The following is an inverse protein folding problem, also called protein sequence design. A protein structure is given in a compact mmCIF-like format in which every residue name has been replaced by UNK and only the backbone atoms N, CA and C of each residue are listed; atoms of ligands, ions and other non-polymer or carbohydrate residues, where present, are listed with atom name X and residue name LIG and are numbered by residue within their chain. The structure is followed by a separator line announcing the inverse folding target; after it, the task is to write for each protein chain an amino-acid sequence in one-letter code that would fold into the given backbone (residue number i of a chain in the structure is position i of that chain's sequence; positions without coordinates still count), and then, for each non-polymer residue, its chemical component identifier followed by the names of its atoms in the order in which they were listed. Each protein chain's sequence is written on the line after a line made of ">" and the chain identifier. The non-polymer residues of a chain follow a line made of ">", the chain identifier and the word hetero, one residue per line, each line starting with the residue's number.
data_IF_836260790971
#
_entry.id   IF_836260790971
#
_cell.length_a   1.000
_cell.length_b   1.000
_cell.length_c   1.000
_cell.angle_alpha   90.00
_cell.angle_beta   90.00
_cell.angle_gamma   90.00
#
_symmetry.space_group_name_H-M   'P 1'
#
loop_
_entity.id
_entity.type
_entity.pdbx_description
1 polymer ?
#
# COMPACT_ATOMS: atom_id res chain seq x y z
N UNK A 1 -7.02 -67.74 51.50
CA UNK A 1 -6.91 -66.05 51.63
C UNK A 1 -7.45 -66.08 50.72
N UNK A 2 -8.05 -65.02 50.46
CA UNK A 2 -9.53 -64.39 48.66
C UNK A 2 -8.48 -62.66 49.30
N UNK A 3 -7.86 -62.20 48.12
CA UNK A 3 -7.10 -61.10 47.96
C UNK A 3 -7.97 -60.65 46.74
N UNK A 4 -9.24 -59.58 47.07
CA UNK A 4 -9.39 -59.02 46.53
C UNK A 4 -9.01 -57.51 45.66
N UNK A 5 -8.49 -57.35 45.00
CA UNK A 5 -8.30 -55.86 43.88
C UNK A 5 -8.78 -55.75 43.78
N UNK A 6 -9.15 -54.47 44.24
CA UNK A 6 -10.62 -53.06 44.15
C UNK A 6 -9.39 -52.42 43.26
N UNK A 7 -9.89 -51.87 41.81
CA UNK A 7 -9.70 -51.06 40.74
C UNK A 7 -9.96 -50.08 40.76
N UNK A 8 -9.63 -48.55 41.45
CA UNK A 8 -10.17 -47.58 40.95
C UNK A 8 -9.97 -47.07 39.96
N UNK A 9 -11.33 -46.53 38.89
CA UNK A 9 -10.83 -45.59 38.02
C UNK A 9 -10.88 -44.37 38.25
N UNK A 10 -9.47 -43.51 38.20
CA UNK A 10 -10.25 -42.12 38.50
C UNK A 10 -10.40 -41.86 36.57
N UNK A 11 -11.43 -41.19 36.68
CA UNK A 11 -11.88 -40.60 35.32
C UNK A 11 -10.97 -39.08 35.38
N UNK A 12 -10.02 -39.06 34.86
CA UNK A 12 -9.45 -37.38 34.18
C UNK A 12 -9.99 -36.85 33.44
N UNK A 13 -11.40 -36.17 33.68
CA UNK A 13 -11.72 -35.30 32.71
C UNK A 13 -10.53 -34.25 32.09
N UNK A 14 -10.37 -34.66 30.94
CA UNK A 14 -8.48 -33.64 30.60
C UNK A 14 -9.46 -32.76 30.00
N UNK A 15 -9.45 -31.71 30.45
CA UNK A 15 -9.68 -30.34 29.76
C UNK A 15 -8.83 -30.65 28.36
N UNK A 16 -9.87 -30.64 27.26
CA UNK A 16 -9.35 -30.30 25.91
C UNK A 16 -8.82 -29.21 25.88
N UNK A 17 -8.62 -28.05 26.18
CA UNK A 17 -7.84 -26.33 26.24
C UNK A 17 -7.63 -26.85 24.78
N UNK A 18 -8.36 -26.65 23.90
CA UNK A 18 -7.69 -26.16 22.30
C UNK A 18 -6.39 -25.22 22.16
N UNK A 19 -5.28 -25.87 22.02
CA UNK A 19 -4.13 -25.15 21.76
C UNK A 19 -4.37 -24.48 20.29
N UNK A 20 -4.95 -23.66 20.48
CA UNK A 20 -5.13 -22.42 19.53
C UNK A 20 -3.61 -22.64 18.86
N UNK A 21 -3.52 -23.05 17.16
CA UNK A 21 -2.38 -23.41 16.39
C UNK A 21 -1.90 -21.59 16.69
N UNK A 22 -0.60 -21.63 17.24
CA UNK A 22 0.88 -20.09 16.76
C UNK A 22 0.84 -20.32 15.67
N UNK A 23 -0.20 -20.25 14.74
CA UNK A 23 0.22 -19.79 13.64
C UNK A 23 1.02 -18.16 13.36
N UNK A 24 1.80 -18.33 12.47
CA UNK A 24 2.44 -16.68 12.27
C UNK A 24 1.71 -16.83 11.06
N UNK A 25 1.06 -15.42 10.44
CA UNK A 25 0.47 -14.87 9.46
C UNK A 25 1.40 -14.34 8.55
N UNK A 26 1.60 -14.76 7.24
CA UNK A 26 2.29 -13.77 6.19
C UNK A 26 1.65 -12.78 5.16
N UNK A 27 2.91 -11.51 5.55
CA UNK A 27 1.84 -10.54 4.52
C UNK A 27 2.79 -10.02 4.08
N UNK A 28 2.61 -9.97 2.58
CA UNK A 28 4.01 -9.25 1.80
C UNK A 28 3.33 -8.42 0.54
N UNK A 29 4.29 -7.80 0.14
CA UNK A 29 4.14 -6.67 -0.98
C UNK A 29 4.23 -5.15 -0.89
N UNK A 30 3.06 -4.61 -0.79
CA UNK A 30 3.74 -3.08 -0.98
C UNK A 30 4.59 -2.34 -0.33
N UNK A 31 5.25 -1.65 -0.70
CA UNK A 31 6.19 -0.69 -0.05
C UNK A 31 5.42 0.51 0.28
N UNK A 32 4.38 0.92 -0.16
CA UNK A 32 3.13 2.10 0.15
C UNK A 32 2.74 1.72 1.74
N UNK A 33 2.06 -0.11 1.38
CA UNK A 33 1.05 -0.45 2.49
C UNK A 33 1.74 -0.60 3.14
N UNK A 34 3.16 -1.39 3.69
CA UNK A 34 3.68 -1.30 4.74
C UNK A 34 3.85 -0.83 6.19
N UNK A 35 3.80 -0.12 6.06
CA UNK A 35 3.31 1.36 7.30
C UNK A 35 2.17 0.79 7.96
N UNK A 36 1.12 0.74 7.24
CA UNK A 36 -0.07 0.37 7.32
C UNK A 36 -0.56 -1.07 8.16
N UNK A 37 0.40 -2.05 7.34
CA UNK A 37 0.09 -3.22 7.95
C UNK A 37 0.98 -3.26 9.09
N UNK A 38 2.37 -3.24 9.34
CA UNK A 38 3.18 -3.05 10.15
C UNK A 38 2.77 -2.78 11.58
N UNK A 39 1.69 -1.01 11.82
CA UNK A 39 1.26 -0.84 12.61
C UNK A 39 -0.21 -2.17 13.04
N UNK A 40 -0.87 -2.11 11.78
CA UNK A 40 -1.80 -2.96 12.05
C UNK A 40 -1.34 -4.77 12.68
N UNK A 41 -0.05 -5.19 12.24
CA UNK A 41 0.54 -6.50 13.07
C UNK A 41 0.69 -6.20 14.54
N UNK A 42 1.19 -4.75 14.68
CA UNK A 42 1.51 -4.84 16.53
C UNK A 42 0.45 -4.93 17.09
N UNK A 43 -0.48 -3.92 16.50
CA UNK A 43 -2.24 -4.08 17.11
C UNK A 43 -2.47 -5.33 17.37
N UNK A 44 -2.40 -6.26 16.38
CA UNK A 44 -3.38 -7.33 16.56
C UNK A 44 -2.28 -8.87 16.67
N UNK A 45 -1.06 -8.36 17.05
CA UNK A 45 -0.42 -9.44 17.68
C UNK A 45 -0.43 -8.88 19.22
N UNK A 46 -0.46 -7.79 19.96
CA UNK A 46 -1.14 -7.41 21.27
C UNK A 46 -2.41 -7.92 21.55
N UNK A 47 -3.28 -7.88 20.78
CA UNK A 47 -4.75 -8.53 21.32
C UNK A 47 -5.20 -9.54 21.16
N UNK A 48 -4.43 -10.77 20.24
CA UNK A 48 -4.50 -12.08 19.83
C UNK A 48 -3.40 -12.77 19.79
N UNK A 49 -2.51 -12.46 20.22
CA UNK A 49 -0.68 -12.98 20.45
C UNK A 49 -0.39 -14.02 19.56
N UNK A 50 -1.07 -13.78 18.19
CA UNK A 50 -0.72 -13.81 16.91
C UNK A 50 0.40 -13.15 16.03
N UNK A 51 1.55 -13.98 15.80
CA UNK A 51 2.39 -12.90 15.22
C UNK A 51 1.76 -12.84 13.66
N UNK A 52 2.46 -11.76 13.33
CA UNK A 52 2.13 -11.22 12.44
C UNK A 52 3.19 -10.94 11.49
N UNK A 53 4.04 -11.24 9.98
CA UNK A 53 5.18 -10.92 9.65
C UNK A 53 4.75 -9.97 8.43
N UNK A 54 5.42 -9.41 8.52
CA UNK A 54 4.75 -8.39 7.10
C UNK A 54 6.18 -8.07 6.71
N UNK A 55 6.49 -8.19 5.12
CA UNK A 55 7.48 -7.85 4.39
C UNK A 55 7.38 -6.86 2.96
N UNK A 56 8.37 -5.55 2.79
CA UNK A 56 7.73 -4.95 1.88
C UNK A 56 8.87 -4.76 0.52
N UNK A 57 8.29 -6.30 -0.35
CA UNK A 57 9.13 -6.66 -1.94
C UNK A 57 8.29 -5.98 -2.87
N UNK A 58 7.17 -5.11 -2.74
CA UNK A 58 6.77 -4.52 -4.13
C UNK A 58 5.34 -5.31 -3.92
N UNK A 59 4.16 -4.67 -5.05
CA UNK A 59 3.07 -5.00 -5.14
C UNK A 59 2.65 -6.67 -5.72
N UNK A 60 3.32 -5.98 -7.05
CA UNK A 60 3.65 -7.77 -7.59
C UNK A 60 4.64 -8.78 -7.17
N UNK A 61 5.50 -8.73 -6.51
CA UNK A 61 6.24 -9.62 -5.55
C UNK A 61 5.29 -10.41 -4.43
N UNK A 62 4.42 -9.51 -3.97
CA UNK A 62 3.72 -10.09 -3.22
C UNK A 62 2.47 -10.60 -3.72
N UNK A 63 1.62 -10.06 -5.05
CA UNK A 63 0.76 -10.65 -5.36
C UNK A 63 1.51 -12.79 -5.52
N UNK A 64 2.08 -12.60 -6.33
CA UNK A 64 2.97 -13.60 -6.73
C UNK A 64 3.03 -14.72 -5.83
N UNK A 65 3.68 -14.18 -4.45
CA UNK A 65 3.89 -14.94 -3.42
C UNK A 65 2.21 -15.34 -2.73
N UNK A 66 1.42 -14.58 -2.55
CA UNK A 66 0.39 -15.02 -2.15
C UNK A 66 -0.53 -16.11 -3.39
N UNK A 67 -0.15 -15.96 -4.83
CA UNK A 67 -0.88 -17.08 -6.05
C UNK A 67 -0.03 -18.34 -5.45
N UNK A 68 1.20 -18.19 -5.05
CA UNK A 68 2.28 -19.27 -4.80
C UNK A 68 2.08 -19.86 -3.82
N UNK A 69 1.17 -19.61 -2.48
CA UNK A 69 1.14 -20.09 -0.85
C UNK A 69 2.06 -20.03 -0.60
N UNK A 70 2.78 -18.80 -0.78
CA UNK A 70 4.31 -18.21 0.14
C UNK A 70 4.35 -17.04 1.03
N UNK A 71 2.90 -16.27 0.54
CA UNK A 71 2.49 -15.25 1.77
C UNK A 71 0.85 -15.49 1.61
N UNK A 72 0.12 -15.22 3.08
CA UNK A 72 -1.30 -15.39 3.09
C UNK A 72 -2.00 -14.61 2.84
N UNK A 73 -1.28 -13.76 2.72
CA UNK A 73 -1.94 -11.75 2.15
C UNK A 73 -0.79 -10.98 0.96
N UNK A 74 -1.54 -10.88 0.28
CA UNK A 74 -0.64 -9.77 -0.72
C UNK A 74 -0.79 -8.52 -0.59
N UNK A 75 -0.11 -7.62 0.18
CA UNK A 75 -0.44 -6.02 0.04
C UNK A 75 0.13 -5.22 -1.04
N UNK A 76 -0.62 -4.82 -1.72
CA UNK A 76 -0.96 -3.58 -3.18
C UNK A 76 -0.96 -2.21 -2.99
N UNK A 77 -0.45 -1.32 -3.69
CA UNK A 77 -1.43 -0.16 -3.87
C UNK A 77 -1.28 -0.43 -5.42
N UNK A 78 -2.50 -1.04 -6.06
CA UNK A 78 -2.80 -1.01 -7.40
C UNK A 78 -3.77 -2.24 -7.38
N UNK A 79 -4.77 -2.39 -8.21
CA UNK A 79 -5.89 -3.22 -8.75
C UNK A 79 -4.70 -4.62 -9.12
N UNK A 80 -5.44 -5.45 -9.54
CA UNK A 80 -5.03 -6.52 -10.19
C UNK A 80 -4.20 -6.50 -11.44
N UNK A 81 -3.81 -6.92 -12.23
CA UNK A 81 -3.93 -6.85 -13.69
C UNK A 81 -4.61 -8.05 -14.56
N UNK A 82 -4.68 -7.86 -15.65
CA UNK A 82 -5.83 -8.81 -16.33
C UNK A 82 -5.09 -9.87 -15.86
N UNK A 83 -4.10 -10.23 -16.43
CA UNK A 83 -3.60 -11.35 -16.08
C UNK A 83 -3.48 -12.12 -14.66
N UNK A 84 -3.30 -10.77 -13.41
CA UNK A 84 -3.89 -11.79 -12.23
C UNK A 84 -4.83 -11.97 -11.90
N UNK A 85 -5.71 -11.29 -12.68
CA UNK A 85 -7.29 -11.17 -11.98
C UNK A 85 -8.02 -12.36 -12.65
N UNK A 86 -7.28 -13.14 -13.38
CA UNK A 86 -7.62 -14.78 -13.89
C UNK A 86 -7.10 -15.61 -13.07
N UNK A 87 -6.41 -15.21 -11.74
CA UNK A 87 -6.28 -16.28 -10.68
C UNK A 87 -7.76 -16.13 -9.63
N UNK A 88 -7.65 -16.95 -8.39
CA UNK A 88 -8.62 -17.04 -7.50
C UNK A 88 -8.34 -15.69 -6.82
N UNK A 89 -8.07 -14.75 -6.70
CA UNK A 89 -7.54 -14.17 -5.85
C UNK A 89 -8.75 -13.03 -5.47
N UNK A 90 -8.72 -12.99 -4.34
CA UNK A 90 -10.05 -11.85 -3.60
C UNK A 90 -9.40 -10.54 -2.76
N UNK A 91 -10.15 -9.75 -3.37
CA UNK A 91 -9.82 -8.32 -3.29
C UNK A 91 -10.29 -7.44 -1.92
N UNK A 92 -9.56 -6.84 -1.15
CA UNK A 92 -10.03 -6.49 0.02
C UNK A 92 -9.64 -4.73 -0.05
N UNK A 93 -10.71 -3.76 -0.17
CA UNK A 93 -9.65 -2.20 0.03
C UNK A 93 -9.61 -1.61 1.20
N UNK A 94 -8.63 -1.75 2.04
CA UNK A 94 -7.99 -1.34 2.79
C UNK A 94 -7.99 0.16 4.04
N UNK A 95 -7.54 0.82 2.48
CA UNK A 95 -7.28 2.40 2.72
C UNK A 95 -7.32 3.07 1.13
N UNK A 96 -7.69 4.45 0.84
CA UNK A 96 -7.66 5.25 -0.25
C UNK A 96 -5.75 5.88 0.21
N UNK A 97 -5.07 6.35 -0.88
CA UNK A 97 -4.30 6.44 -1.14
C UNK A 97 -4.25 7.74 -2.29
N UNK A 98 -3.24 8.93 -2.07
CA UNK A 98 -2.68 9.55 -3.52
C UNK A 98 -1.29 9.29 -3.41
N UNK A 99 -1.27 9.47 -5.13
CA UNK A 99 0.03 9.40 -5.53
C UNK A 99 0.90 11.11 -5.48
N UNK A 100 1.43 11.23 -4.45
CA UNK A 100 2.21 12.67 -4.46
C UNK A 100 3.53 13.05 -5.40
N UNK A 101 3.81 13.90 -6.13
CA UNK A 101 4.46 14.14 -6.76
C UNK A 101 5.20 14.94 -6.00
N UNK A 102 6.44 14.67 -6.16
CA UNK A 102 7.61 15.46 -4.82
C UNK A 102 8.86 15.93 -5.38
N UNK A 103 9.47 17.12 -4.97
CA UNK A 103 10.13 17.47 -5.05
C UNK A 103 11.12 18.22 -4.11
N UNK A 104 12.36 18.44 -3.91
CA UNK A 104 13.04 18.80 -2.68
C UNK A 104 12.65 20.47 -2.35
N UNK A 105 12.57 20.70 -0.96
CA UNK A 105 12.34 21.87 -0.42
C UNK A 105 12.60 23.09 -1.37
N UNK A 106 13.73 23.27 -1.66
CA UNK A 106 14.48 24.20 -2.36
C UNK A 106 14.26 24.38 -3.54
N UNK A 107 13.04 23.31 -3.96
CA UNK A 107 12.67 23.66 -5.50
C UNK A 107 11.83 24.49 -5.94
N UNK A 108 12.01 25.89 -6.33
CA UNK A 108 10.40 26.82 -6.60
C UNK A 108 9.08 26.54 -6.96
N UNK A 109 9.42 25.44 -8.01
CA UNK A 109 8.11 25.17 -8.73
C UNK A 109 7.15 24.40 -7.81
N UNK A 110 6.15 24.52 -7.89
CA UNK A 110 5.06 24.32 -6.98
C UNK A 110 3.71 23.79 -7.89
N UNK A 111 4.03 23.90 -8.87
CA UNK A 111 2.58 22.93 -9.73
C UNK A 111 3.24 22.86 -11.06
N UNK A 112 2.37 21.60 -11.69
CA UNK A 112 2.48 20.94 -12.96
C UNK A 112 1.30 20.55 -12.96
N UNK A 113 1.00 20.46 -14.75
CA UNK A 113 -0.43 19.75 -15.43
C UNK A 113 0.33 18.24 -15.69
N UNK A 114 -0.91 17.27 -15.22
CA UNK A 114 -0.78 16.35 -15.80
C UNK A 114 0.10 15.62 -17.07
N UNK A 115 -0.04 16.78 -18.38
CA UNK A 115 0.66 16.44 -19.02
C UNK A 115 2.25 16.62 -18.93
N UNK A 116 2.43 17.93 -18.33
CA UNK A 116 4.08 18.02 -17.65
C UNK A 116 4.48 17.04 -17.30
N UNK A 117 3.80 16.34 -16.53
CA UNK A 117 4.34 15.64 -15.90
C UNK A 117 4.20 14.31 -16.31
N UNK A 118 3.85 14.22 -17.84
CA UNK A 118 3.69 12.42 -18.31
C UNK A 118 5.37 12.86 -19.05
N UNK A 119 5.24 14.36 -19.86
CA UNK A 119 6.43 14.49 -20.71
C UNK A 119 7.64 14.69 -20.17
N UNK A 120 7.70 14.84 -18.68
CA UNK A 120 8.90 15.01 -17.54
C UNK A 120 9.24 13.62 -17.32
N UNK A 121 8.54 12.65 -17.68
CA UNK A 121 8.82 11.20 -17.34
C UNK A 121 9.44 10.17 -18.48
N UNK A 122 8.54 10.60 -19.58
CA UNK A 122 8.90 11.03 -21.07
C UNK A 122 10.80 11.46 -21.61
N UNK A 123 10.98 11.68 -20.88
CA UNK A 123 12.70 13.12 -21.12
C UNK A 123 11.94 13.84 -21.88
N UNK A 124 10.90 14.27 -22.42
CA UNK A 124 11.23 15.40 -23.27
C UNK A 124 11.14 16.84 -22.58
N UNK A 125 10.38 17.23 -21.50
CA UNK A 125 10.85 18.05 -20.46
C UNK A 125 12.22 17.80 -19.42
N UNK A 126 13.27 18.35 -19.53
CA UNK A 126 14.22 17.83 -18.95
C UNK A 126 15.07 18.89 -18.46
N UNK A 127 14.82 20.09 -18.09
CA UNK A 127 14.85 21.76 -17.25
C UNK A 127 14.33 21.92 -16.45
N UNK A 128 13.99 22.50 -15.37
CA UNK A 128 13.21 23.16 -14.94
C UNK A 128 13.12 24.59 -15.96
N UNK A 129 13.48 24.85 -16.07
CA UNK A 129 13.22 26.58 -16.84
C UNK A 129 12.73 26.25 -17.93
N UNK A 130 11.96 24.95 -18.08
CA UNK A 130 10.78 24.90 -18.80
C UNK A 130 9.40 24.76 -18.70
N UNK A 131 9.52 25.02 -17.12
CA UNK A 131 8.24 24.97 -16.35
C UNK A 131 8.20 26.40 -15.29
N UNK A 132 9.40 27.34 -15.94
CA UNK A 132 9.27 28.31 -14.87
C UNK A 132 9.83 28.35 -13.84
N UNK A 133 10.73 27.49 -13.54
CA UNK A 133 11.75 27.01 -12.55
C UNK A 133 13.41 27.77 -12.89
N UNK A 134 14.55 27.36 -12.27
CA UNK A 134 15.81 27.64 -12.38
C UNK A 134 16.39 26.71 -13.06
N UNK A 135 17.38 27.58 -14.12
CA UNK A 135 18.18 26.60 -15.30
C UNK A 135 18.96 25.42 -14.33
N UNK A 136 18.17 24.11 -14.44
CA UNK A 136 18.65 22.87 -13.41
C UNK A 136 18.13 21.65 -14.07
N UNK A 137 18.97 20.89 -14.44
CA UNK A 137 18.48 19.82 -14.88
C UNK A 137 17.78 18.90 -14.14
N UNK A 138 16.01 18.85 -14.76
CA UNK A 138 15.62 17.60 -13.70
C UNK A 138 16.11 16.12 -13.80
N UNK A 139 16.26 15.98 -12.77
CA UNK A 139 17.14 14.69 -12.14
C UNK A 139 15.59 13.42 -11.63
N UNK A 140 15.18 12.00 -12.92
CA UNK A 140 14.07 11.53 -12.40
C UNK A 140 14.34 10.30 -11.54
N UNK A 141 13.63 10.37 -10.46
CA UNK A 141 13.43 9.10 -9.65
C UNK A 141 12.28 8.32 -9.49
N UNK A 142 12.12 7.04 -10.19
CA UNK A 142 11.42 5.73 -10.63
C UNK A 142 11.78 4.75 -9.77
N UNK A 143 10.50 4.06 -9.73
CA UNK A 143 10.28 2.73 -9.55
C UNK A 143 10.30 1.45 -10.17
N UNK A 144 11.27 0.34 -9.49
CA UNK A 144 11.17 -0.68 -10.09
C UNK A 144 10.03 -1.53 -10.65
N UNK A 145 10.08 -2.35 -11.52
CA UNK A 145 8.71 -3.17 -11.96
C UNK A 145 7.83 -4.17 -11.02
N UNK A 146 8.60 -4.41 -9.88
CA UNK A 146 7.36 -4.72 -9.02
C UNK A 146 6.88 -3.88 -7.91
N UNK A 147 6.71 -2.75 -8.21
CA UNK A 147 5.98 -1.64 -7.59
C UNK A 147 4.70 -1.38 -8.16
N UNK A 148 3.92 -1.28 -7.55
CA UNK A 148 2.29 -1.19 -7.59
C UNK A 148 2.37 0.74 -7.93
N UNK A 149 3.15 1.08 -6.55
CA UNK A 149 2.87 3.06 -7.09
C UNK A 149 3.46 3.04 -8.65
N UNK A 150 4.45 2.15 -8.99
CA UNK A 150 5.01 2.85 -10.89
C UNK A 150 3.69 2.17 -11.69
N UNK A 151 3.25 1.23 -11.44
CA UNK A 151 2.32 0.81 -12.17
C UNK A 151 1.14 1.58 -12.43
N UNK A 152 0.34 2.49 -11.13
CA UNK A 152 -0.86 2.99 -10.82
C UNK A 152 -0.05 4.35 -11.38
N UNK A 153 1.23 5.04 -11.29
CA UNK A 153 1.41 6.41 -11.91
C UNK A 153 1.66 5.58 -13.73
N UNK A 154 1.95 4.90 -13.91
CA UNK A 154 1.92 4.41 -15.11
C UNK A 154 0.36 4.46 -15.78
N UNK A 155 -0.25 4.48 -15.45
CA UNK A 155 -1.32 3.58 -15.80
C UNK A 155 -2.61 5.27 -16.50
N UNK A 156 -2.24 6.15 -14.69
CA UNK A 156 -2.83 7.35 -14.67
C UNK A 156 -2.01 8.38 -15.63
N UNK A 157 -1.00 8.28 -15.48
CA UNK A 157 0.06 9.34 -15.81
C UNK A 157 0.60 9.37 -17.23
N UNK A 158 1.47 8.15 -17.35
CA UNK A 158 2.01 7.36 -18.45
C UNK A 158 1.55 7.00 -19.84
N UNK A 159 -0.12 6.79 -19.55
CA UNK A 159 -1.11 5.80 -20.67
C UNK A 159 -0.30 5.43 -21.86
N UNK A 160 0.46 4.59 -21.91
CA UNK A 160 1.54 3.86 -22.52
C UNK A 160 2.18 4.33 -23.20
N UNK A 161 2.98 5.72 -22.73
CA UNK A 161 4.01 6.32 -22.85
C UNK A 161 5.40 5.93 -22.34
N UNK A 162 6.58 5.78 -22.83
CA UNK A 162 7.33 4.54 -22.36
C UNK A 162 8.24 5.92 -20.97
N UNK A 163 8.48 5.06 -20.18
CA UNK A 163 9.55 5.91 -19.24
C UNK A 163 11.02 6.41 -19.71
N UNK A 164 11.30 7.36 -19.37
CA UNK A 164 12.59 7.75 -19.55
C UNK A 164 13.79 6.87 -18.93
N UNK A 165 14.61 6.23 -19.96
CA UNK A 165 15.88 5.06 -19.52
C UNK A 165 16.66 5.65 -18.34
N UNK A 166 17.10 6.89 -18.47
CA UNK A 166 17.58 8.07 -18.07
C UNK A 166 17.40 7.79 -16.55
N UNK A 167 16.21 7.63 -15.80
CA UNK A 167 15.82 7.25 -14.98
C UNK A 167 16.48 7.03 -13.47
N UNK A 168 16.47 7.36 -12.44
CA UNK A 168 17.19 6.54 -11.23
C UNK A 168 15.88 6.00 -10.53
N UNK A 169 16.25 4.11 -10.40
CA UNK A 169 15.51 3.03 -10.16
C UNK A 169 15.50 2.87 -9.07
N UNK A 170 14.34 3.18 -8.33
CA UNK A 170 14.70 2.54 -6.72
C UNK A 170 13.69 1.32 -6.37
N UNK A 171 13.78 0.57 -5.44
CA UNK A 171 12.93 -0.79 -4.97
C UNK A 171 12.11 -0.07 -3.99
N UNK A 172 12.18 0.85 -3.12
CA UNK A 172 11.41 1.33 -2.28
C UNK A 172 10.79 2.74 -1.66
N UNK A 173 9.13 3.36 -1.13
CA UNK A 173 8.75 4.32 -1.28
C UNK A 173 9.52 5.44 -0.27
N UNK A 174 10.27 4.87 0.63
CA UNK A 174 11.27 5.63 1.48
C UNK A 174 11.98 6.01 0.29
N UNK A 175 12.81 5.06 0.01
CA UNK A 175 13.92 5.12 -0.74
C UNK A 175 14.40 6.43 -1.41
N UNK A 176 13.11 6.46 -2.80
CA UNK A 176 12.38 7.72 -3.63
C UNK A 176 12.39 9.02 -2.39
N UNK A 177 11.84 9.02 -1.74
CA UNK A 177 12.00 9.99 -0.90
C UNK A 177 13.38 10.55 -0.19
N UNK A 178 14.04 9.85 -0.13
CA UNK A 178 15.40 10.18 0.80
C UNK A 178 16.03 10.78 -0.59
N UNK A 179 16.43 10.24 -1.73
CA UNK A 179 16.92 10.66 -2.84
C UNK A 179 16.19 12.15 -3.57
N UNK A 180 15.37 12.29 -3.49
CA UNK A 180 14.43 13.80 -3.65
C UNK A 180 14.79 14.74 -2.42
N UNK A 181 15.14 14.10 -1.36
CA UNK A 181 15.25 15.26 -0.41
C UNK A 181 16.84 15.83 -0.23
N UNK A 182 17.28 15.00 -1.36
CA UNK A 182 18.91 15.61 -1.36
C UNK A 182 19.49 15.78 -2.53
N UNK A 183 18.37 15.98 -3.36
CA UNK A 183 19.10 17.08 -4.60
C UNK A 183 17.87 17.65 -5.08
N UNK A 184 18.38 19.33 -5.31
CA UNK A 184 17.10 20.11 -5.89
C UNK A 184 16.63 19.74 -6.89
N UNK A 185 17.38 19.16 -7.76
CA UNK A 185 16.72 19.30 -9.50
C UNK A 185 15.87 17.61 -9.49
N UNK A 186 16.03 16.96 -7.99
CA UNK A 186 15.04 15.73 -8.45
C UNK A 186 13.72 16.23 -8.24
N UNK A 187 13.21 14.86 -9.37
CA UNK A 187 11.53 14.65 -8.94
C UNK A 187 10.91 13.32 -8.48
N UNK A 188 10.18 12.83 -8.28
CA UNK A 188 9.77 11.93 -7.73
C UNK A 188 8.73 11.26 -7.93
N UNK A 189 8.11 9.91 -7.17
CA UNK A 189 6.73 10.06 -6.85
C UNK A 189 6.43 8.59 -5.65
N UNK A 190 6.05 9.39 -4.82
CA UNK A 190 5.41 8.53 -3.62
C UNK A 190 3.92 8.81 -2.96
N UNK A 191 3.60 7.96 -1.59
CA UNK A 191 2.07 7.44 -1.46
C UNK A 191 1.89 8.95 -0.75
N UNK A 192 0.85 9.56 -0.04
CA UNK A 192 0.80 11.03 0.43
C UNK A 192 1.35 10.59 1.84
N UNK A 193 0.90 9.29 2.45
CA UNK A 193 1.28 8.94 3.79
C UNK A 193 2.73 8.50 4.40
N UNK A 194 3.64 9.02 3.08
CA UNK A 194 5.14 9.12 3.43
C UNK A 194 5.27 10.63 3.30
N UNK A 195 4.74 11.33 2.65
CA UNK A 195 4.77 12.88 3.09
C UNK A 195 4.01 13.66 4.20
N UNK A 196 2.71 13.47 4.43
CA UNK A 196 1.53 14.01 4.84
C UNK A 196 1.84 13.18 6.83
N UNK A 197 2.20 12.03 6.63
CA UNK A 197 2.31 11.23 8.68
C UNK A 197 3.01 12.28 9.10
N UNK A 198 2.19 11.96 10.33
CA UNK A 198 2.62 12.54 11.92
C UNK A 198 3.53 11.84 12.38
N UNK A 199 4.12 10.68 11.54
CA UNK A 199 5.21 9.97 12.26
C UNK A 199 6.52 10.28 11.13
N UNK A 200 6.77 11.34 9.93
CA UNK A 200 7.54 11.49 8.95
C UNK A 200 7.79 13.12 9.27
N UNK A 201 8.95 13.33 9.46
CA UNK A 201 9.53 14.50 9.60
C UNK A 201 9.96 14.36 7.64
N UNK A 202 9.76 15.09 6.61
CA UNK A 202 10.29 15.26 5.61
C UNK A 202 11.09 16.40 5.22
N UNK A 203 12.01 16.83 3.87
CA UNK A 203 12.60 17.78 3.43
C UNK A 203 11.76 17.50 2.13
N UNK A 204 11.00 17.16 1.39
CA UNK A 204 10.31 16.94 0.37
C UNK A 204 8.69 18.06 -0.04
N UNK A 205 8.88 19.01 -0.88
CA UNK A 205 7.63 19.84 -1.26
C UNK A 205 6.88 18.54 -2.26
N UNK A 206 5.33 18.22 -2.01
CA UNK A 206 4.79 18.66 -2.98
C UNK A 206 3.98 19.09 -4.11
N UNK A 207 3.45 18.34 -5.54
CA UNK A 207 3.22 19.88 -6.49
C UNK A 207 1.86 19.54 -6.64
N UNK A 208 1.14 20.54 -6.82
CA UNK A 208 0.02 20.14 -7.13
C UNK A 208 -0.19 19.69 -8.73
N UNK A 209 -0.97 19.33 -8.64
CA UNK A 209 -1.22 18.85 -10.60
C UNK A 209 -2.88 19.37 -11.01
N UNK A 210 -2.26 19.63 -12.19
CA UNK A 210 -3.82 20.52 -12.79
C UNK A 210 -4.50 21.19 -11.89
N UNK A 211 -3.52 21.81 -10.53
CA UNK A 211 -3.98 23.01 -10.12
C UNK A 211 -4.78 22.34 -8.30
N UNK A 212 -4.77 21.26 -8.62
CA UNK A 212 -5.03 20.01 -7.20
C UNK A 212 -4.00 19.79 -6.19
N UNK A 213 -3.87 20.22 -4.78
CA UNK A 213 -3.04 19.41 -4.53
C UNK A 213 -2.92 18.36 -3.55
N UNK A 214 -2.22 17.38 -3.65
CA UNK A 214 -2.35 15.91 -2.87
C UNK A 214 -2.54 15.31 -1.38
N UNK A 215 -4.19 16.16 -0.84
CA UNK A 215 -4.03 16.14 0.51
C UNK A 215 -5.50 15.15 0.35
N UNK A 216 -5.12 14.67 1.65
CA UNK A 216 -6.43 13.85 1.89
C UNK A 216 -7.88 13.79 1.66
N UNK A 217 -8.13 14.96 2.06
CA UNK A 217 -9.53 15.49 1.36
C UNK A 217 -9.83 15.65 -0.26
N UNK A 218 -8.92 16.00 -0.86
CA UNK A 218 -9.28 16.05 -2.41
C UNK A 218 -8.62 14.25 -2.90
N UNK A 219 -8.18 13.54 -2.04
CA UNK A 219 -8.20 12.08 -2.36
C UNK A 219 -9.25 11.38 -2.13
N UNK A 220 -10.17 11.59 -0.72
CA UNK A 220 -11.23 11.21 -0.80
C UNK A 220 -12.59 11.71 -1.78
N UNK A 221 -12.31 13.00 -1.72
CA UNK A 221 -13.33 13.89 -2.23
C UNK A 221 -13.77 13.50 -3.77
N UNK A 222 -12.20 12.66 -4.40
CA UNK A 222 -12.22 12.60 -5.78
C UNK A 222 -11.68 13.40 -6.95
N UNK A 223 -11.48 14.75 -6.20
CA UNK A 223 -10.81 15.84 -7.03
C UNK A 223 -9.22 15.76 -7.66
N UNK A 224 -8.46 14.84 -6.57
CA UNK A 224 -6.87 14.54 -6.90
C UNK A 224 -6.52 13.35 -7.99
N UNK A 225 -6.16 14.08 -9.05
CA UNK A 225 -6.33 12.91 -10.39
C UNK A 225 -5.35 11.83 -9.88
N UNK A 226 -4.43 12.12 -8.93
CA UNK A 226 -3.49 10.79 -8.81
C UNK A 226 -4.11 9.58 -7.66
N UNK A 227 -5.07 9.33 -7.35
CA UNK A 227 -5.79 9.11 -6.19
C UNK A 227 -5.90 7.46 -6.71
N UNK A 228 -5.76 6.39 -5.58
CA UNK A 228 -6.07 4.96 -5.62
C UNK A 228 -6.67 4.56 -4.31
N UNK A 229 -6.89 3.00 -4.36
CA UNK A 229 -7.25 1.90 -3.36
C UNK A 229 -5.67 1.52 -3.30
N UNK A 230 -6.09 1.27 -2.08
CA UNK A 230 -5.08 0.24 -1.08
C UNK A 230 -5.49 -0.56 -0.82
N UNK A 231 -4.81 -2.27 -1.34
CA UNK A 231 -5.55 -3.28 -1.11
C UNK A 231 -4.62 -4.38 -0.50
N UNK A 232 -5.82 -5.40 0.18
CA UNK A 232 -4.89 -6.81 0.33
C UNK A 232 -5.57 -7.85 -0.38
N UNK A 233 -5.07 -8.89 -0.65
CA UNK A 233 -5.50 -9.65 -1.49
C UNK A 233 -5.34 -11.40 -1.26
N UNK A 234 -6.05 -12.09 -1.12
CA UNK A 234 -6.11 -13.32 -0.95
C UNK A 234 -6.51 -14.63 -1.43
N UNK A 235 -6.15 -15.45 -1.36
CA UNK A 235 -6.08 -16.78 -2.41
C UNK A 235 -7.51 -17.39 -1.79
N UNK A 236 -8.46 -17.30 -2.76
CA UNK A 236 -9.85 -17.22 -2.09
C UNK A 236 -10.17 -16.59 -1.27
N UNK A 237 -11.79 -16.69 -0.91
CA UNK A 237 -12.17 -16.12 0.13
C UNK A 237 -11.39 -16.33 1.73
N UNK A 238 -11.17 -14.87 2.18
CA UNK A 238 -10.32 -14.86 3.31
C UNK A 238 -10.88 -15.52 4.67
N UNK A 239 -10.06 -16.25 5.32
CA UNK A 239 -10.84 -17.46 6.47
C UNK A 239 -9.66 -17.04 7.47
N UNK A 240 -10.18 -17.75 8.54
CA UNK A 240 -9.05 -17.77 9.72
C UNK A 240 -8.73 -16.24 10.75
N UNK A 241 -7.15 -16.49 10.61
CA UNK A 241 -6.49 -15.75 11.19
C UNK A 241 -6.55 -14.74 10.06
N UNK A 242 -6.68 -14.95 8.58
CA UNK A 242 -5.98 -13.96 7.30
C UNK A 242 -7.49 -13.42 7.36
N UNK A 243 -8.74 -13.69 7.69
CA UNK A 243 -10.05 -12.84 7.76
C UNK A 243 -9.79 -12.25 9.01
N UNK A 244 -9.54 -12.76 9.94
CA UNK A 244 -9.65 -11.64 11.10
C UNK A 244 -8.88 -10.71 11.40
N UNK A 245 -7.49 -10.99 10.84
CA UNK A 245 -6.42 -9.69 10.24
C UNK A 245 -7.08 -8.70 9.18
N UNK A 246 -7.54 -8.62 8.18
CA UNK A 246 -7.79 -8.13 7.60
C UNK A 246 -9.41 -7.47 8.11
N UNK A 247 -10.26 -7.91 8.88
CA UNK A 247 -11.32 -7.16 9.45
C UNK A 247 -10.78 -6.22 10.80
N UNK A 248 -9.71 -6.51 11.14
CA UNK A 248 -8.90 -5.75 12.03
C UNK A 248 -8.27 -4.63 11.79
N UNK A 249 -7.54 -4.78 10.61
CA UNK A 249 -7.10 -3.71 9.35
C UNK A 249 -8.42 -2.42 9.28
N UNK A 250 -9.46 -2.76 8.90
CA UNK A 250 -10.44 -2.09 8.06
C UNK A 250 -11.31 -2.10 9.61
N UNK A 251 -11.05 -2.25 10.76
CA UNK A 251 -12.31 -2.22 11.86
C UNK A 251 -11.70 -0.43 11.98
N UNK A 252 -12.88 0.26 12.90
CA UNK A 252 -13.17 1.72 13.28
C UNK A 252 -12.03 2.18 14.16
N UNK A 253 -11.37 0.76 14.75
CA UNK A 253 -9.91 1.24 15.86
C UNK A 253 -8.93 1.15 15.12
N UNK A 254 -8.70 1.12 13.88
CA UNK A 254 -7.47 0.93 13.10
C UNK A 254 -7.87 2.41 11.96
N UNK A 255 -8.70 3.06 12.00
CA UNK A 255 -9.02 3.90 11.40
C UNK A 255 -8.13 5.34 11.73
N UNK A 256 -7.96 5.94 12.54
CA UNK A 256 -7.58 6.74 13.58
C UNK A 256 -5.79 6.88 13.41
N UNK A 257 -4.81 5.28 13.31
CA UNK A 257 -4.17 4.96 12.64
C UNK A 257 -3.63 4.92 11.50
N UNK A 258 -4.91 4.68 10.79
CA UNK A 258 -4.63 4.75 9.21
C UNK A 258 -4.45 6.44 8.59
N UNK A 259 -5.86 6.59 9.68
CA UNK A 259 -5.56 8.74 9.22
C UNK A 259 -4.05 8.93 10.02
N UNK A 260 -3.61 8.97 10.83
CA UNK A 260 -2.10 9.25 11.61
C UNK A 260 -0.80 8.96 10.54
N UNK A 261 -1.07 8.07 10.06
CA UNK A 261 -0.26 7.34 9.02
C UNK A 261 -0.24 8.38 7.60
N UNK A 262 -0.81 9.50 7.38
CA UNK A 262 -1.50 10.27 6.23
C UNK A 262 -2.01 9.12 5.25
N UNK A 263 -2.81 8.08 5.39
CA UNK A 263 -3.51 7.34 4.16
C UNK A 263 -5.22 7.66 4.99
N UNK A 264 -5.93 7.42 3.94
CA UNK A 264 -7.87 7.08 4.44
C UNK A 264 -8.12 6.29 4.42
N UNK A 265 -8.72 6.08 5.68
CA UNK A 265 -9.43 4.82 6.08
C UNK A 265 -10.63 4.33 5.05
N UNK A 266 -10.88 3.32 4.79
CA UNK A 266 -12.28 2.48 4.22
C UNK A 266 -13.27 2.97 5.07
N UNK A 267 -14.50 3.64 5.07
CA UNK A 267 -15.58 3.86 5.69
C UNK A 267 -16.37 2.32 6.22
N UNK A 268 -17.06 1.91 7.19
CA UNK A 268 -17.79 1.43 7.28
C UNK A 268 -19.10 0.99 6.44
N UNK A 269 -19.13 2.18 5.46
CA UNK A 269 -20.69 1.48 4.73
C UNK A 269 -20.26 1.60 3.22
N UNK A 270 -18.97 1.27 2.77
CA UNK A 270 -18.73 1.09 1.45
C UNK A 270 -18.58 -0.64 1.58
N UNK A 271 -18.66 -1.42 2.17
CA UNK A 271 -18.52 -3.05 1.76
C UNK A 271 -20.04 -3.79 1.79
N UNK A 272 -20.71 -2.67 1.40
CA UNK A 272 -22.02 -3.43 0.54
C UNK A 272 -22.84 -3.36 -0.22
N UNK A 273 -22.12 -2.83 -1.48
CA UNK A 273 -22.98 -2.56 -2.89
C UNK A 273 -22.18 -2.51 -4.05
N UNK A 274 -21.80 -3.56 -4.42
CA UNK A 274 -21.70 -4.04 -5.87
C UNK A 274 -22.57 -5.73 -6.05
N UNK A 275 -23.55 -5.83 -5.79
CA UNK A 275 -24.94 -6.87 -6.06
C UNK A 275 -25.67 -5.87 -6.79
N UNK A 276 -26.16 -5.90 -8.44
CA UNK A 276 -27.04 -5.67 -9.01
C UNK A 276 -27.54 -4.40 -9.68
N UNK A 277 -27.12 -4.36 -10.90
CA UNK A 277 -27.50 -3.73 -11.74
C UNK A 277 -27.04 -3.97 -12.96
N UNK A 278 -27.86 -5.61 -13.23
CA UNK A 278 -27.92 -5.69 -14.85
C UNK A 278 -28.87 -6.56 -14.35
N UNK A 279 -30.50 -5.92 -15.18
CA UNK A 279 -31.40 -6.94 -15.46
C UNK A 279 -32.31 -6.02 -15.67
N UNK A 280 -32.39 -5.55 -16.92
CA UNK A 280 -33.38 -4.85 -18.22
C UNK A 280 -33.45 -4.94 -19.26
#
# INVERSE_FOLDING_TARGET
>A
VLIVCVVLSLAACGDASSKESSGTLTVAGSTTVLPIAEMAAEGFEAKTGINVLVSGLGSSAGIEATINGTADIASSSRSLTAEESSSDLVSTVIAHDGIAVIVNDANPVQAITLDDLRDIYAGKITNWSELGGPDLTIQLVNRDEASGTREAFSSIVMQGTEFDRRAAVLPGTGQVRDVVSRSIGAIGYISIGFVNSKYTSTTVSCLSIDGVEPTEDNVENGTYPLSRDLYFFTNGEPTGVARDYISYVTSEEMAQTITDAGYIPVSAEEDGTDEESDAS
#
